data_IF_954497868525
#
_entry.id   IF_954497868525
#
_cell.length_a   1.000
_cell.length_b   1.000
_cell.length_c   1.000
_cell.angle_alpha   90.00
_cell.angle_beta   90.00
_cell.angle_gamma   90.00
#
_symmetry.space_group_name_H-M   'P 1'
#
loop_
_entity.id
_entity.type
_entity.pdbx_description
1 polymer ?
#
# COMPACT_ATOMS: atom_id res chain seq x y z
N UNK A 1 54.69 44.19 8.04
CA UNK A 1 55.63 45.06 6.67
C UNK A 1 56.07 43.86 5.97
N UNK A 2 55.15 42.59 4.99
CA UNK A 2 56.05 41.42 4.05
C UNK A 2 56.30 42.27 2.87
N UNK A 3 57.63 42.13 2.41
CA UNK A 3 58.36 42.45 0.33
C UNK A 3 58.09 41.19 0.21
N UNK A 4 57.22 41.29 -0.86
CA UNK A 4 57.98 40.34 -2.09
C UNK A 4 58.51 40.61 -2.69
N UNK A 5 59.40 39.62 -3.74
CA UNK A 5 61.03 39.93 -3.59
C UNK A 5 60.73 38.90 -4.97
N UNK A 6 59.94 38.60 -6.00
CA UNK A 6 60.44 37.84 -6.95
C UNK A 6 59.00 38.64 -7.94
N UNK A 7 59.36 39.11 -9.32
CA UNK A 7 58.72 39.53 -10.47
C UNK A 7 57.94 37.59 -11.08
N UNK A 8 56.76 38.30 -10.86
CA UNK A 8 55.95 36.86 -11.63
C UNK A 8 56.41 37.23 -13.42
N UNK A 9 56.94 36.06 -13.93
CA UNK A 9 57.43 35.85 -15.61
C UNK A 9 55.52 35.07 -16.16
N UNK A 10 55.01 36.02 -17.27
CA UNK A 10 53.88 35.31 -17.92
C UNK A 10 52.47 35.13 -17.22
N UNK A 11 51.73 36.13 -17.85
CA UNK A 11 50.21 36.03 -17.63
C UNK A 11 49.96 36.18 -19.44
N UNK A 12 49.40 34.74 -19.68
CA UNK A 12 48.76 34.44 -21.41
C UNK A 12 47.51 35.81 -20.36
N UNK A 13 47.17 36.51 -21.51
CA UNK A 13 45.78 36.58 -22.01
C UNK A 13 44.98 35.67 -22.56
N UNK A 14 43.65 35.13 -22.55
CA UNK A 14 42.87 34.56 -23.21
C UNK A 14 42.57 35.17 -23.40
N UNK A 15 42.01 35.33 -25.23
CA UNK A 15 41.24 36.34 -25.92
C UNK A 15 40.08 35.79 -25.49
N UNK A 16 39.20 36.73 -25.73
CA UNK A 16 37.40 36.23 -25.72
C UNK A 16 37.20 35.90 -27.35
N UNK A 17 36.75 34.75 -27.07
CA UNK A 17 36.06 34.02 -28.47
C UNK A 17 34.44 34.34 -28.26
N UNK A 18 34.17 35.00 -29.14
CA UNK A 18 33.14 35.57 -29.55
C UNK A 18 31.74 34.20 -29.76
N UNK A 19 30.80 34.71 -29.18
CA UNK A 19 29.99 33.66 -28.65
C UNK A 19 29.04 33.23 -30.02
N UNK A 20 29.02 32.66 -30.78
CA UNK A 20 28.82 32.25 -31.80
C UNK A 20 28.98 30.51 -32.56
N UNK A 21 28.93 30.09 -31.80
CA UNK A 21 28.42 28.73 -31.83
C UNK A 21 27.69 27.90 -30.80
N UNK A 22 26.49 28.21 -30.80
CA UNK A 22 25.07 27.46 -29.80
C UNK A 22 25.60 26.46 -30.43
N UNK A 23 26.44 25.42 -29.39
CA UNK A 23 25.43 23.69 -29.35
C UNK A 23 24.26 23.72 -29.17
N UNK A 24 23.44 23.30 -30.40
CA UNK A 24 21.77 23.33 -30.82
C UNK A 24 21.92 21.75 -29.83
N UNK A 25 21.71 22.70 -28.01
CA UNK A 25 21.28 21.61 -27.00
C UNK A 25 20.22 20.54 -27.46
N UNK A 26 20.40 19.65 -28.02
CA UNK A 26 19.33 18.60 -28.27
C UNK A 26 18.38 18.73 -27.25
N UNK A 27 17.05 18.85 -27.90
CA UNK A 27 16.14 19.08 -26.80
C UNK A 27 15.44 17.91 -25.79
N UNK A 28 16.00 18.15 -24.19
CA UNK A 28 15.87 17.17 -23.33
C UNK A 28 14.78 16.19 -23.81
N UNK A 29 15.74 14.67 -23.60
CA UNK A 29 14.60 13.82 -23.69
C UNK A 29 13.46 14.08 -22.90
N UNK A 30 11.92 13.37 -23.63
CA UNK A 30 10.57 14.15 -23.26
C UNK A 30 10.67 13.89 -21.39
N UNK A 31 9.93 14.58 -20.38
CA UNK A 31 9.33 14.25 -19.54
C UNK A 31 9.33 12.76 -19.28
N UNK A 32 9.43 12.26 -17.66
CA UNK A 32 8.30 10.69 -16.97
C UNK A 32 7.54 11.48 -16.79
N UNK A 33 6.72 12.38 -17.47
CA UNK A 33 5.28 13.05 -17.41
C UNK A 33 4.78 12.80 -19.02
N UNK A 34 5.84 12.30 -19.70
CA UNK A 34 4.89 11.39 -21.60
C UNK A 34 4.08 10.52 -20.79
N UNK A 35 3.00 10.46 -21.23
CA UNK A 35 1.71 9.38 -21.25
C UNK A 35 2.20 7.73 -21.09
N UNK A 36 1.91 7.63 -20.05
CA UNK A 36 1.86 6.28 -19.06
C UNK A 36 1.71 5.40 -20.18
N UNK A 37 2.31 3.99 -20.00
CA UNK A 37 1.84 2.64 -21.16
C UNK A 37 1.29 1.92 -19.96
N UNK A 38 -0.07 1.40 -20.21
CA UNK A 38 0.03 -0.01 -19.34
C UNK A 38 0.30 -0.84 -20.15
N UNK A 39 1.50 -1.88 -19.26
CA UNK A 39 2.07 -2.70 -19.60
C UNK A 39 1.08 -3.90 -19.69
N UNK A 40 0.00 -4.55 -21.21
CA UNK A 40 -0.35 -5.82 -21.06
C UNK A 40 -0.48 -6.89 -20.42
N UNK A 41 0.86 -7.22 -19.67
CA UNK A 41 1.39 -8.47 -19.92
C UNK A 41 1.31 -9.35 -18.54
N UNK A 42 0.74 -8.71 -17.14
CA UNK A 42 0.49 -9.84 -15.79
C UNK A 42 -0.52 -8.88 -15.18
N UNK A 43 -1.89 -9.85 -14.93
CA UNK A 43 -2.41 -10.07 -14.17
C UNK A 43 -1.33 -10.32 -12.74
N UNK A 44 -1.61 -9.77 -11.58
CA UNK A 44 -0.64 -10.03 -10.53
C UNK A 44 -1.31 -10.20 -9.48
N UNK A 45 -2.79 -9.90 -9.15
CA UNK A 45 -4.20 -10.20 -8.50
C UNK A 45 -3.91 -11.70 -8.37
N UNK A 46 -4.01 -12.17 -9.33
CA UNK A 46 -4.32 -13.45 -9.37
C UNK A 46 -2.55 -14.68 -9.06
N UNK A 47 -1.77 -13.65 -9.10
CA UNK A 47 -0.44 -14.33 -8.42
C UNK A 47 -0.55 -14.36 -6.47
N UNK A 48 -1.40 -14.15 -6.25
CA UNK A 48 -1.67 -14.05 -4.91
C UNK A 48 -1.63 -15.31 -4.30
N UNK A 49 -0.50 -16.14 -3.71
CA UNK A 49 -1.19 -17.54 -2.92
C UNK A 49 -2.51 -17.41 -2.28
N UNK A 50 -2.15 -16.42 -1.51
CA UNK A 50 -3.03 -16.14 -0.85
C UNK A 50 -3.69 -14.41 -0.39
N UNK A 51 -4.84 -14.25 -1.29
CA UNK A 51 -5.78 -13.02 -1.29
C UNK A 51 -5.89 -12.49 0.17
N UNK A 52 -6.25 -13.49 1.10
CA UNK A 52 -6.68 -12.72 2.17
C UNK A 52 -5.79 -13.92 3.03
N UNK A 53 -5.71 -13.99 4.17
CA UNK A 53 -4.62 -14.41 5.29
C UNK A 53 -5.23 -15.84 5.25
N UNK A 54 -4.47 -17.51 4.67
CA UNK A 54 -4.75 -18.17 4.99
C UNK A 54 -5.05 -18.91 6.34
N UNK A 55 -5.92 -19.88 6.50
CA UNK A 55 -6.43 -20.63 7.77
C UNK A 55 -5.11 -21.44 8.19
N UNK A 56 -4.93 -21.30 9.29
CA UNK A 56 -3.94 -22.38 9.82
C UNK A 56 -4.44 -22.75 11.29
N UNK A 57 -4.87 -24.12 10.78
CA UNK A 57 -5.68 -24.89 12.22
C UNK A 57 -5.04 -24.53 13.52
N UNK A 58 -3.44 -25.32 13.08
CA UNK A 58 -2.30 -25.68 13.90
C UNK A 58 -1.41 -24.71 14.55
N UNK A 59 -2.28 -23.35 14.11
CA UNK A 59 -1.42 -21.97 13.93
C UNK A 59 -0.34 -22.26 13.05
N UNK A 60 0.94 -21.11 13.78
CA UNK A 60 2.01 -20.72 12.82
C UNK A 60 3.31 -20.32 13.89
N UNK A 61 4.38 -20.28 13.11
CA UNK A 61 5.48 -20.31 13.72
C UNK A 61 6.20 -19.14 12.91
N UNK A 62 6.58 -18.18 14.10
CA UNK A 62 7.22 -16.77 14.25
C UNK A 62 8.36 -16.38 14.99
N UNK A 63 9.15 -15.59 14.28
CA UNK A 63 10.16 -14.68 15.17
C UNK A 63 9.44 -13.26 15.62
N UNK A 64 9.97 -13.08 16.84
CA UNK A 64 9.60 -11.65 17.30
C UNK A 64 11.03 -10.74 17.89
N UNK A 65 11.04 -9.52 17.00
CA UNK A 65 12.27 -8.96 17.63
C UNK A 65 12.04 -8.71 18.78
N UNK A 66 13.25 -7.98 19.42
CA UNK A 66 13.18 -7.29 20.22
C UNK A 66 12.54 -5.97 20.56
N UNK A 67 12.08 -6.02 21.90
CA UNK A 67 10.99 -4.67 22.22
C UNK A 67 11.99 -3.33 21.58
N UNK A 68 11.38 -2.60 20.74
CA UNK A 68 11.67 -1.37 20.41
C UNK A 68 10.85 -0.04 21.19
N UNK A 69 11.65 0.80 21.77
CA UNK A 69 10.92 1.74 22.47
C UNK A 69 11.18 3.58 21.87
N UNK A 70 10.15 4.12 21.25
CA UNK A 70 10.50 5.33 20.89
C UNK A 70 10.71 6.03 21.99
N UNK A 71 11.43 7.25 22.11
CA UNK A 71 11.45 8.83 22.81
C UNK A 71 10.10 9.36 23.53
N UNK A 72 8.93 9.10 22.50
CA UNK A 72 7.42 9.49 22.69
C UNK A 72 7.00 8.70 23.61
N UNK A 73 7.50 7.07 24.02
CA UNK A 73 7.00 6.55 25.10
C UNK A 73 6.23 5.12 24.06
N UNK A 74 5.88 5.16 23.15
CA UNK A 74 5.46 3.90 22.50
C UNK A 74 6.83 2.80 22.75
N UNK A 75 5.52 1.64 22.43
CA UNK A 75 6.80 0.12 22.60
C UNK A 75 6.32 -0.74 21.50
N UNK A 76 7.13 -1.59 20.51
CA UNK A 76 6.60 -2.43 20.02
C UNK A 76 7.48 -3.73 19.96
N UNK A 77 7.46 -4.66 19.25
CA UNK A 77 7.86 -5.44 18.64
C UNK A 77 7.48 -5.68 17.34
N UNK A 78 8.35 -6.90 16.19
CA UNK A 78 7.50 -6.97 15.11
C UNK A 78 8.03 -8.35 15.25
N UNK A 79 6.89 -9.22 14.83
CA UNK A 79 6.64 -10.35 14.25
C UNK A 79 6.48 -10.67 13.08
N UNK A 80 7.61 -12.07 12.54
CA UNK A 80 7.29 -12.16 11.56
C UNK A 80 6.86 -14.28 11.19
N UNK A 81 5.61 -14.61 10.97
CA UNK A 81 5.01 -15.74 10.96
C UNK A 81 6.21 -16.07 9.25
N UNK A 82 5.82 -17.47 9.63
CA UNK A 82 6.12 -18.50 8.56
C UNK A 82 5.47 -19.77 8.24
N UNK A 83 4.78 -20.15 6.75
CA UNK A 83 3.74 -21.06 6.62
C UNK A 83 4.18 -22.48 6.84
N UNK A 84 3.11 -22.82 7.63
CA UNK A 84 3.88 -24.70 8.41
C UNK A 84 5.13 -24.40 9.07
N UNK A 85 5.45 -25.10 9.89
CA UNK A 85 6.11 -25.91 10.71
C UNK A 85 7.85 -25.64 10.40
N UNK A 86 7.88 -25.72 8.81
CA UNK A 86 9.31 -26.25 8.63
C UNK A 86 9.40 -25.35 7.11
N UNK A 87 8.55 -24.01 7.38
CA UNK A 87 8.79 -23.39 5.90
C UNK A 87 9.10 -22.05 6.55
N UNK A 88 10.81 -21.85 5.57
CA UNK A 88 11.52 -20.69 5.73
C UNK A 88 10.33 -19.49 4.93
N UNK A 89 9.28 -19.66 4.25
CA UNK A 89 8.70 -18.89 3.35
C UNK A 89 7.98 -17.45 4.61
N UNK A 90 8.41 -16.24 4.20
CA UNK A 90 7.43 -15.45 5.18
C UNK A 90 6.15 -15.19 5.02
N UNK A 91 5.29 -15.06 5.66
CA UNK A 91 3.57 -14.83 5.16
C UNK A 91 2.86 -13.88 5.70
N UNK A 92 3.57 -13.27 7.35
CA UNK A 92 2.83 -12.22 7.70
C UNK A 92 3.75 -11.80 8.34
N UNK A 93 3.47 -10.20 8.27
CA UNK A 93 4.01 -9.61 9.43
C UNK A 93 3.34 -8.88 10.59
N UNK A 94 3.51 -8.95 11.99
CA UNK A 94 2.68 -8.47 13.08
C UNK A 94 3.20 -7.89 13.72
N UNK A 95 2.21 -6.48 14.05
CA UNK A 95 2.55 -5.20 15.51
C UNK A 95 1.88 -5.81 16.64
N UNK A 96 2.17 -6.86 17.56
CA UNK A 96 1.35 -7.45 19.02
C UNK A 96 1.12 -6.53 19.91
N UNK A 97 1.37 -5.38 19.85
CA UNK A 97 1.61 -4.16 20.44
C UNK A 97 0.19 -3.38 20.49
N UNK A 98 -0.54 -3.25 21.84
CA UNK A 98 -1.60 -1.50 22.20
C UNK A 98 -1.04 -0.91 21.94
N UNK A 99 0.36 -0.55 22.39
CA UNK A 99 1.46 0.43 22.64
C UNK A 99 2.12 1.43 21.22
N UNK A 100 1.90 0.06 20.39
CA UNK A 100 2.81 0.44 19.09
C UNK A 100 1.94 2.30 18.24
N UNK A 101 2.84 2.74 17.72
CA UNK A 101 2.95 3.90 17.08
C UNK A 101 1.79 3.64 15.88
N UNK A 102 0.87 4.91 16.40
CA UNK A 102 -0.30 4.12 15.25
C UNK A 102 -0.39 4.59 13.85
N UNK A 103 -0.87 3.45 13.25
CA UNK A 103 -0.57 3.09 12.12
C UNK A 103 0.37 1.68 11.33
N UNK A 104 1.10 1.64 12.49
CA UNK A 104 2.29 0.80 12.51
C UNK A 104 2.19 -0.64 12.15
N UNK A 105 0.86 -1.27 12.60
CA UNK A 105 0.16 -2.49 12.65
C UNK A 105 -0.62 -2.43 10.90
N UNK A 106 -0.49 -1.20 10.41
CA UNK A 106 -1.39 -0.89 9.22
C UNK A 106 -0.13 -1.56 8.08
N UNK A 107 0.88 -0.69 8.47
CA UNK A 107 2.51 -0.91 7.57
C UNK A 107 2.32 -2.29 7.49
N UNK A 108 2.69 -3.18 8.88
CA UNK A 108 2.78 -4.56 9.04
C UNK A 108 1.51 -5.40 7.71
N UNK A 109 0.53 -5.01 7.98
CA UNK A 109 -0.62 -5.76 7.35
C UNK A 109 -0.12 -5.44 5.54
N UNK A 110 0.15 -3.95 5.44
CA UNK A 110 0.49 -4.23 3.94
C UNK A 110 1.48 -4.87 3.56
N UNK A 111 2.70 -5.11 4.14
CA UNK A 111 3.77 -6.33 4.24
C UNK A 111 3.12 -7.53 3.61
N UNK A 112 2.39 -7.76 4.78
CA UNK A 112 1.67 -9.18 4.75
C UNK A 112 1.00 -9.47 3.33
N UNK A 113 0.31 -8.64 2.95
CA UNK A 113 -0.01 -8.51 1.61
C UNK A 113 1.54 -8.96 0.24
N UNK A 114 2.35 -7.81 0.67
CA UNK A 114 3.51 -8.59 -0.03
C UNK A 114 4.19 -10.19 -0.17
N UNK A 115 4.37 -10.18 1.46
CA UNK A 115 4.99 -11.76 1.38
C UNK A 115 4.05 -12.99 0.89
N UNK A 116 2.64 -12.92 0.60
CA UNK A 116 1.44 -13.48 0.22
C UNK A 116 2.11 -13.60 -1.56
N UNK A 117 2.42 -12.71 -2.22
CA UNK A 117 2.97 -12.61 -3.49
C UNK A 117 3.85 -13.76 -3.77
N UNK A 118 4.86 -14.17 -2.87
CA UNK A 118 6.17 -14.44 -2.89
C UNK A 118 6.89 -13.97 -3.82
N UNK A 119 7.11 -12.91 -4.21
CA UNK A 119 7.97 -11.91 -4.77
C UNK A 119 8.80 -11.33 -4.27
N UNK A 120 10.05 -11.71 -4.14
CA UNK A 120 10.90 -11.55 -2.88
C UNK A 120 12.16 -9.99 -3.57
N UNK A 121 12.30 -9.94 -4.77
CA UNK A 121 12.48 -8.40 -4.97
C UNK A 121 11.64 -7.34 -4.69
N UNK A 122 10.56 -7.93 -5.01
CA UNK A 122 9.46 -6.80 -4.59
C UNK A 122 9.30 -6.23 -3.13
N UNK A 123 9.57 -7.27 -2.64
CA UNK A 123 9.06 -7.39 -0.68
C UNK A 123 10.71 -6.34 -1.08
N UNK A 124 11.99 -6.88 -0.81
CA UNK A 124 12.81 -6.34 -0.53
C UNK A 124 13.26 -4.93 -0.74
N UNK A 125 12.49 -4.38 -2.20
CA UNK A 125 12.33 -3.17 -2.87
C UNK A 125 11.49 -2.13 -1.86
N UNK A 126 10.82 -2.62 -1.61
CA UNK A 126 9.56 -2.52 -0.58
C UNK A 126 10.21 -1.91 0.75
N UNK A 127 10.56 -3.11 1.30
CA UNK A 127 11.50 -2.86 2.83
C UNK A 127 12.53 -1.57 2.84
N UNK A 128 13.53 -2.05 1.50
CA UNK A 128 14.48 -0.34 1.63
C UNK A 128 14.14 0.36 1.16
N UNK A 129 12.68 0.83 0.78
CA UNK A 129 12.38 2.30 0.60
C UNK A 129 11.45 2.32 2.09
N UNK A 130 11.40 1.68 3.16
CA UNK A 130 10.71 2.34 4.55
C UNK A 130 11.96 2.09 5.12
N UNK A 131 12.70 1.13 5.18
CA UNK A 131 14.13 1.93 6.02
C UNK A 131 15.05 2.96 6.17
N UNK A 132 14.30 3.54 4.49
CA UNK A 132 15.23 5.05 4.43
C UNK A 132 14.01 6.20 4.95
N UNK A 133 13.02 5.65 5.84
CA UNK A 133 11.91 6.66 6.35
C UNK A 133 12.29 7.52 7.40
N UNK A 134 12.46 8.68 7.46
CA UNK A 134 12.86 9.42 9.03
C UNK A 134 11.87 9.85 9.43
N UNK A 135 12.27 10.61 10.69
CA UNK A 135 10.98 10.89 11.60
C UNK A 135 10.82 10.92 13.18
N UNK A 136 10.43 10.39 13.94
CA UNK A 136 10.58 9.76 15.60
C UNK A 136 11.93 8.41 15.52
N UNK A 137 13.02 9.04 15.59
CA UNK A 137 14.19 8.41 15.23
C UNK A 137 13.70 7.17 16.51
N UNK A 138 14.45 6.20 16.56
CA UNK A 138 14.43 4.90 17.72
C UNK A 138 15.62 4.39 17.68
N UNK A 139 16.09 4.13 19.01
CA UNK A 139 17.23 2.90 19.03
C UNK A 139 16.72 1.45 19.02
N UNK A 140 17.33 0.58 18.36
CA UNK A 140 16.85 -0.70 18.43
C UNK A 140 18.48 -1.36 18.58
N UNK A 141 18.48 -2.72 19.35
CA UNK A 141 19.38 -3.50 19.57
C UNK A 141 18.86 -4.96 18.35
N UNK A 142 19.75 -4.64 17.11
CA UNK A 142 19.68 -5.66 15.92
C UNK A 142 20.62 -7.14 16.53
N UNK A 143 19.73 -7.82 15.89
CA UNK A 143 20.70 -9.09 16.54
C UNK A 143 22.19 -8.91 16.18
N UNK A 144 22.86 -9.80 17.03
CA UNK A 144 24.35 -10.18 16.69
C UNK A 144 24.90 -8.87 16.67
N UNK A 145 24.24 -7.61 17.29
CA UNK A 145 25.04 -6.11 17.79
C UNK A 145 25.62 -6.33 18.85
N UNK A 146 26.33 -5.66 19.59
CA UNK A 146 26.66 -5.59 21.13
C UNK A 146 25.88 -4.70 21.72
N UNK A 147 25.55 -3.44 20.73
CA UNK A 147 25.06 -1.47 21.29
C UNK A 147 24.03 -2.10 20.43
N UNK A 148 23.40 -1.12 21.02
CA UNK A 148 21.72 -0.05 20.22
C UNK A 148 22.64 0.47 19.24
N UNK A 149 21.50 0.88 18.00
CA UNK A 149 21.79 1.92 17.32
C UNK A 149 20.59 2.63 16.56
N UNK A 150 20.97 3.68 16.26
CA UNK A 150 20.10 4.85 16.19
C UNK A 150 19.49 4.48 14.44
N UNK A 151 18.08 4.07 14.49
CA UNK A 151 16.79 4.39 12.97
C UNK A 151 16.41 5.23 13.05
N UNK A 152 16.27 6.01 11.86
CA UNK A 152 15.49 6.95 11.33
C UNK A 152 13.94 7.18 11.57
N UNK A 153 13.49 5.92 11.90
CA UNK A 153 11.48 6.07 12.44
C UNK A 153 11.32 4.29 12.90
N UNK A 154 10.50 4.63 13.40
CA UNK A 154 9.42 3.37 13.92
C UNK A 154 9.15 2.54 12.75
N UNK A 155 8.95 2.76 11.33
CA UNK A 155 8.91 2.17 10.21
C UNK A 155 9.88 1.65 9.84
N UNK A 156 11.01 2.31 9.69
CA UNK A 156 12.47 1.88 9.65
C UNK A 156 13.14 0.68 10.18
N UNK A 157 13.10 1.07 11.54
CA UNK A 157 12.81 -0.33 12.52
C UNK A 157 11.96 -1.20 11.96
N UNK A 158 10.47 -0.98 11.96
CA UNK A 158 9.79 -2.12 11.07
C UNK A 158 10.37 -2.90 10.01
N UNK A 159 11.03 -2.17 9.24
CA UNK A 159 11.25 -2.57 8.12
C UNK A 159 13.17 -3.41 8.09
N UNK A 160 13.63 -3.32 8.89
CA UNK A 160 14.87 -3.65 9.34
C UNK A 160 14.96 -4.85 10.18
N UNK A 161 13.90 -5.21 11.15
CA UNK A 161 13.43 -6.08 11.42
C UNK A 161 12.84 -7.48 10.59
N UNK A 162 11.60 -6.90 9.48
CA UNK A 162 11.25 -7.80 8.56
C UNK A 162 12.48 -7.88 8.04
N UNK A 163 13.68 -7.33 7.57
CA UNK A 163 14.97 -7.64 6.57
C UNK A 163 15.76 -8.82 7.46
N UNK A 164 15.89 -8.82 8.64
CA UNK A 164 16.38 -9.41 9.52
C UNK A 164 15.66 -11.05 9.64
N UNK A 165 14.91 -10.90 9.75
CA UNK A 165 13.78 -12.16 10.01
C UNK A 165 13.89 -12.94 8.78
N UNK A 166 13.59 -12.34 7.34
CA UNK A 166 13.62 -12.82 6.00
C UNK A 166 15.11 -13.21 5.83
N UNK A 167 16.28 -12.56 6.12
CA UNK A 167 17.82 -12.94 6.02
C UNK A 167 18.44 -14.54 6.76
N UNK A 168 18.03 -14.26 8.29
CA UNK A 168 17.95 -15.43 9.21
C UNK A 168 17.59 -17.03 8.42
N UNK A 169 16.61 -17.24 7.63
CA UNK A 169 15.80 -18.30 6.97
C UNK A 169 16.30 -18.08 5.18
N UNK A 170 17.20 -17.28 5.01
CA UNK A 170 18.28 -17.05 3.52
C UNK A 170 16.89 -16.63 2.65
N UNK A 171 15.95 -16.41 2.89
CA UNK A 171 14.58 -16.20 2.12
C UNK A 171 14.65 -14.54 0.92
N UNK A 172 15.33 -13.31 1.84
CA UNK A 172 16.10 -12.53 0.68
C UNK A 172 17.32 -12.81 0.13
N UNK A 173 17.95 -14.06 0.06
CA UNK A 173 19.57 -13.90 -0.44
C UNK A 173 19.46 -14.64 -2.02
N UNK A 174 20.40 -13.74 -2.44
CA UNK A 174 20.33 -14.52 -4.15
C UNK A 174 18.83 -14.30 -4.73
N UNK A 175 18.49 -12.46 -4.92
CA UNK A 175 17.45 -12.50 -5.60
C UNK A 175 17.32 -11.59 -7.22
N UNK A 176 17.02 -12.56 -8.25
CA UNK A 176 17.75 -11.93 -9.49
C UNK A 176 16.14 -10.77 -9.66
N UNK A 177 16.46 -9.52 -9.59
CA UNK A 177 15.30 -8.67 -10.21
C UNK A 177 14.69 -9.30 -11.24
N UNK A 178 15.36 -9.73 -12.27
CA UNK A 178 14.24 -10.23 -13.57
C UNK A 178 13.30 -11.46 -13.46
N UNK A 179 12.83 -12.61 -12.33
CA UNK A 179 11.79 -12.82 -12.23
C UNK A 179 10.88 -12.33 -11.52
N UNK A 180 10.74 -11.13 -11.07
CA UNK A 180 9.83 -10.51 -10.07
C UNK A 180 8.58 -10.31 -11.42
N UNK A 181 7.57 -10.96 -11.09
CA UNK A 181 6.18 -10.20 -11.48
C UNK A 181 5.51 -9.09 -10.96
N UNK A 182 5.93 -8.63 -9.90
CA UNK A 182 5.45 -7.22 -9.37
C UNK A 182 6.07 -6.34 -10.24
N UNK A 183 7.12 -6.37 -9.49
CA UNK A 183 8.36 -5.10 -10.67
C UNK A 183 7.82 -5.41 -12.54
N UNK A 184 7.76 -6.02 -13.32
CA UNK A 184 7.64 -6.30 -14.20
C UNK A 184 6.12 -5.83 -14.70
N UNK A 185 5.17 -6.05 -13.43
CA UNK A 185 3.57 -5.38 -13.47
C UNK A 185 3.89 -3.59 -13.29
N UNK A 186 4.95 -3.41 -13.29
CA UNK A 186 4.66 -1.74 -13.07
C UNK A 186 4.40 -1.03 -14.29
N UNK A 187 4.25 0.27 -14.03
CA UNK A 187 3.29 1.02 -14.94
C UNK A 187 4.92 2.00 -15.40
N UNK A 188 5.20 1.79 -14.92
CA UNK A 188 6.67 2.75 -15.53
C UNK A 188 8.12 1.67 -14.43
N UNK A 189 9.19 1.89 -14.94
CA UNK A 189 10.50 1.46 -13.96
C UNK A 189 10.76 2.61 -12.26
N UNK A 190 10.25 4.04 -12.90
CA UNK A 190 10.42 4.38 -11.59
C UNK A 190 9.30 5.32 -11.16
N UNK A 191 9.07 5.56 -10.34
CA UNK A 191 7.67 6.27 -9.54
C UNK A 191 7.96 8.02 -10.75
N UNK A 192 6.77 8.22 -11.50
CA UNK A 192 6.54 9.40 -12.26
C UNK A 192 6.95 10.53 -11.40
N UNK A 193 7.61 11.41 -11.96
CA UNK A 193 8.05 12.57 -11.90
C UNK A 193 7.97 14.04 -12.34
N UNK A 194 7.04 15.44 -12.02
CA UNK A 194 7.22 16.36 -12.94
C UNK A 194 9.00 16.50 -12.74
N UNK A 195 9.13 17.06 -13.93
CA UNK A 195 10.72 17.40 -14.02
C UNK A 195 10.74 18.83 -13.21
N UNK A 196 11.55 19.31 -12.98
CA UNK A 196 11.88 20.48 -12.12
C UNK A 196 12.02 22.19 -13.68
N UNK A 197 10.30 22.45 -12.85
CA UNK A 197 9.91 23.94 -14.05
C UNK A 197 8.47 23.18 -14.67
N UNK A 198 8.51 21.96 -14.48
CA UNK A 198 6.64 21.10 -15.29
C UNK A 198 5.95 21.34 -13.85
N UNK A 199 4.96 21.53 -14.49
CA UNK A 199 3.38 21.78 -13.48
C UNK A 199 2.87 19.99 -13.13
N UNK A 200 2.93 19.21 -12.54
CA UNK A 200 2.42 18.14 -11.78
C UNK A 200 1.11 18.91 -11.66
N UNK A 201 -0.16 17.37 -12.14
CA UNK A 201 -1.05 17.52 -11.25
C UNK A 201 -1.41 16.32 -10.10
N UNK A 202 -2.04 17.32 -9.20
CA UNK A 202 -2.62 16.20 -7.90
C UNK A 202 -4.04 16.58 -7.49
N UNK A 203 -4.84 15.57 -6.96
CA UNK A 203 -6.01 15.35 -6.43
C UNK A 203 -5.34 15.92 -5.10
N UNK A 204 -6.81 16.18 -4.03
CA UNK A 204 -6.31 16.14 -2.69
C UNK A 204 -7.72 16.24 -2.28
N UNK A 205 -7.69 16.14 -0.80
CA UNK A 205 -8.94 15.83 0.09
C UNK A 205 -8.28 16.20 1.56
N UNK A 206 -9.30 17.18 2.28
CA UNK A 206 -8.78 17.22 3.77
C UNK A 206 -9.53 16.19 4.83
N UNK A 207 -8.88 16.19 5.88
CA UNK A 207 -8.95 14.86 6.97
C UNK A 207 -9.01 15.82 8.07
N UNK A 208 -10.28 15.49 9.12
CA UNK A 208 -10.07 15.80 10.08
C UNK A 208 -10.44 14.84 11.25
N UNK A 209 -9.99 14.81 12.71
CA UNK A 209 -10.30 13.67 13.22
C UNK A 209 -9.74 14.38 14.45
N UNK A 210 -10.87 15.27 15.51
CA UNK A 210 -10.36 15.77 16.35
C UNK A 210 -10.08 14.87 17.46
N UNK A 211 -10.93 13.73 17.84
CA UNK A 211 -10.69 12.93 18.79
C UNK A 211 -9.61 12.18 18.54
N UNK A 212 -8.65 11.96 17.57
CA UNK A 212 -7.12 11.71 17.53
C UNK A 212 -6.04 12.64 17.11
N UNK A 213 -6.49 14.10 17.11
CA UNK A 213 -5.53 15.44 16.77
C UNK A 213 -5.60 15.34 15.32
N UNK A 214 -5.84 14.06 14.54
CA UNK A 214 -6.32 14.20 13.14
C UNK A 214 -6.25 15.59 12.42
N UNK A 215 -5.25 16.55 11.71
CA UNK A 215 -6.00 17.43 10.88
C UNK A 215 -4.71 17.90 9.50
N UNK A 216 -4.88 17.26 8.72
CA UNK A 216 -4.29 17.22 7.27
C UNK A 216 -4.97 16.73 6.15
N UNK A 217 -4.05 16.87 5.04
CA UNK A 217 -4.10 16.98 3.71
C UNK A 217 -3.78 15.58 2.99
N UNK A 218 -4.48 14.72 2.24
CA UNK A 218 -4.26 13.89 1.22
C UNK A 218 -3.99 14.66 0.26
N UNK A 219 -2.77 13.97 -0.31
CA UNK A 219 -2.90 14.38 -1.91
C UNK A 219 -1.95 12.69 -2.81
N UNK A 220 -3.11 13.14 -3.98
CA UNK A 220 -2.90 12.09 -4.78
C UNK A 220 -2.22 12.46 -6.15
N UNK A 221 -1.33 12.20 -6.72
CA UNK A 221 -0.41 12.76 -7.72
C UNK A 221 -1.09 11.57 -9.00
N UNK A 222 -1.42 12.52 -10.01
CA UNK A 222 -1.84 11.82 -11.58
C UNK A 222 -0.95 11.86 -12.36
N UNK A 223 -1.16 10.73 -13.30
CA UNK A 223 -0.89 11.46 -14.79
C UNK A 223 -1.54 10.77 -15.57
N UNK A 224 -1.40 11.23 -16.96
CA UNK A 224 -2.30 11.01 -18.36
C UNK A 224 -1.79 9.62 -18.95
N UNK A 225 -2.61 8.77 -19.01
CA UNK A 225 -2.43 7.13 -20.06
C UNK A 225 -2.39 7.82 -21.62
N UNK A 226 -2.36 6.43 -22.36
CA UNK A 226 -2.05 7.40 -23.40
C UNK A 226 -2.76 7.26 -24.27
N UNK A 227 -4.51 6.69 -23.80
CA UNK A 227 -5.85 7.19 -24.15
C UNK A 227 -6.43 8.56 -23.59
N UNK A 228 -5.51 9.14 -22.69
CA UNK A 228 -6.30 10.43 -22.05
C UNK A 228 -6.78 10.00 -20.85
N UNK A 229 -6.63 8.66 -20.51
CA UNK A 229 -7.46 8.72 -18.85
C UNK A 229 -6.22 8.94 -17.90
N UNK A 230 -6.82 9.56 -16.60
CA UNK A 230 -5.73 10.00 -15.65
C UNK A 230 -5.49 8.26 -14.68
N UNK A 231 -4.63 8.16 -14.32
CA UNK A 231 -3.64 7.18 -13.35
C UNK A 231 -3.14 7.90 -12.26
N UNK A 232 -3.93 7.73 -11.09
CA UNK A 232 -3.04 7.62 -9.80
C UNK A 232 -2.13 7.01 -10.05
N UNK A 233 -0.83 7.45 -9.19
CA UNK A 233 0.25 6.48 -9.21
C UNK A 233 1.40 6.92 -7.40
N UNK A 234 1.16 7.97 -6.98
CA UNK A 234 1.16 8.20 -5.91
C UNK A 234 0.54 9.07 -4.78
N UNK A 235 0.73 9.10 -3.38
CA UNK A 235 0.19 9.34 -2.53
C UNK A 235 0.92 10.21 -1.64
N UNK A 236 1.03 11.17 -1.27
CA UNK A 236 1.42 11.60 0.59
C UNK A 236 0.45 12.28 1.52
N UNK A 237 0.77 12.75 2.64
CA UNK A 237 0.32 13.72 3.74
C UNK A 237 0.79 14.89 3.68
N UNK A 238 0.09 15.45 4.52
CA UNK A 238 0.55 17.31 4.85
C UNK A 238 -0.18 17.65 5.81
N UNK A 239 0.37 18.21 7.18
CA UNK A 239 -0.48 18.09 8.03
C UNK A 239 -0.53 17.40 9.73
N UNK A 240 -1.28 16.99 10.14
CA UNK A 240 -1.28 16.71 11.46
C UNK A 240 -1.56 15.02 11.20
N UNK A 241 -0.81 14.42 11.41
CA UNK A 241 -0.98 12.94 11.16
C UNK A 241 0.05 11.50 11.64
N UNK A 242 -0.27 10.38 12.39
CA UNK A 242 0.92 9.57 13.07
C UNK A 242 2.15 9.42 11.94
N UNK A 243 3.26 9.78 12.38
CA UNK A 243 4.59 9.56 11.64
C UNK A 243 4.78 8.18 10.92
N UNK A 244 3.70 7.34 11.66
CA UNK A 244 4.07 5.82 10.74
C UNK A 244 3.37 5.52 9.51
N UNK A 245 2.14 6.55 9.05
CA UNK A 245 1.65 6.79 8.10
C UNK A 245 2.45 7.14 6.83
N UNK A 246 3.57 7.68 6.84
CA UNK A 246 4.84 8.02 6.27
C UNK A 246 5.39 6.28 5.43
N UNK A 247 5.12 5.43 6.22
CA UNK A 247 4.92 4.10 5.61
C UNK A 247 4.07 3.80 5.02
N UNK A 248 2.73 4.28 5.46
CA UNK A 248 1.56 3.84 4.26
C UNK A 248 1.70 4.30 2.95
N UNK A 249 1.73 5.35 3.14
CA UNK A 249 2.18 6.54 1.92
C UNK A 249 3.12 6.18 0.95
N UNK A 250 4.16 5.56 1.50
CA UNK A 250 5.21 4.69 0.67
C UNK A 250 4.77 3.95 -0.08
N UNK A 251 4.22 3.09 0.96
CA UNK A 251 4.19 1.60 0.31
C UNK A 251 2.58 1.43 -0.73
N UNK A 252 1.41 2.04 -0.59
CA UNK A 252 0.36 2.35 -1.40
C UNK A 252 0.94 3.45 -2.82
N UNK A 253 1.72 4.23 -2.69
CA UNK A 253 2.68 4.81 -3.94
C UNK A 253 3.13 3.88 -4.79
N UNK A 254 3.51 3.11 -3.84
CA UNK A 254 4.65 1.84 -4.82
C UNK A 254 3.23 0.91 -5.75
N UNK A 255 2.22 0.63 -4.22
CA UNK A 255 1.17 -0.08 -4.86
C UNK A 255 0.30 0.50 -6.11
N UNK A 256 0.17 1.90 -6.16
CA UNK A 256 -0.73 2.65 -7.47
C UNK A 256 -0.25 2.17 -8.40
N UNK A 257 1.75 2.20 -8.51
CA UNK A 257 2.63 1.72 -9.50
C UNK A 257 2.40 0.64 -10.57
N UNK A 258 1.42 -0.80 -9.62
CA UNK A 258 1.32 -1.53 -10.32
C UNK A 258 0.26 -1.67 -11.19
N UNK A 259 0.21 -2.26 -12.56
CA UNK A 259 -0.55 -2.04 -13.50
C UNK A 259 -1.69 -2.58 -13.47
N UNK A 260 -1.97 -3.43 -12.62
CA UNK A 260 -3.22 -4.42 -12.39
C UNK A 260 -3.83 -3.83 -11.01
N UNK A 261 -5.17 -3.22 -11.34
CA UNK A 261 -5.66 -2.23 -10.39
C UNK A 261 -6.18 -3.23 -8.97
N UNK A 262 -6.45 -4.28 -9.69
CA UNK A 262 -6.79 -5.56 -8.40
C UNK A 262 -6.12 -5.16 -7.58
N UNK A 263 -4.75 -5.07 -7.79
CA UNK A 263 -3.36 -5.11 -6.64
C UNK A 263 -4.36 -3.72 -5.74
N UNK A 264 -3.89 -3.02 -6.10
CA UNK A 264 -4.20 -1.56 -5.29
C UNK A 264 -5.58 -1.44 -4.99
N UNK A 265 -6.29 -1.96 -5.18
CA UNK A 265 -7.85 -2.41 -4.93
C UNK A 265 -8.09 -3.21 -3.51
N UNK A 266 -7.21 -4.53 -3.42
CA UNK A 266 -7.31 -5.35 -2.42
C UNK A 266 -6.41 -4.52 -1.20
N UNK A 267 -5.38 -4.12 -1.19
CA UNK A 267 -4.79 -3.40 -0.65
C UNK A 267 -5.73 -1.53 0.02
N UNK A 268 -6.21 -1.56 -0.71
CA UNK A 268 -7.50 -0.27 -0.09
C UNK A 268 -8.57 -1.26 0.76
N UNK A 269 -8.98 -1.58 0.41
CA UNK A 269 -9.95 -3.02 0.96
C UNK A 269 -9.46 -3.27 2.20
N UNK A 270 -7.97 -4.13 2.93
CA UNK A 270 -7.38 -4.14 3.91
C UNK A 270 -6.97 -2.82 4.71
N UNK A 271 -7.05 -2.12 4.22
CA UNK A 271 -7.35 -0.63 5.40
C UNK A 271 -8.39 -0.03 5.89
N UNK A 272 -9.16 -0.29 4.56
CA UNK A 272 -10.84 0.11 4.72
C UNK A 272 -11.18 -0.59 6.31
N UNK A 273 -10.92 -2.31 6.67
CA UNK A 273 -11.10 -2.94 7.70
C UNK A 273 -10.43 -2.55 8.57
N UNK A 274 -9.33 -1.65 8.91
CA UNK A 274 -8.29 -1.02 9.79
C UNK A 274 -9.72 -0.15 10.89
N UNK A 275 -9.27 -0.50 11.88
CA UNK A 275 -10.00 0.06 13.09
C UNK A 275 -8.93 0.27 14.88
N UNK A 276 -9.63 1.55 14.85
CA UNK A 276 -8.32 2.26 16.14
C UNK A 276 -9.51 2.03 17.63
N UNK A 277 -8.83 1.87 18.78
CA UNK A 277 -9.54 2.28 19.63
C UNK A 277 -10.01 3.73 19.95
N UNK A 278 -11.23 3.78 20.20
CA UNK A 278 -11.68 5.24 20.22
C UNK A 278 -11.17 6.21 18.66
N UNK A 279 -11.31 5.59 17.83
CA UNK A 279 -10.47 6.01 16.51
C UNK A 279 -11.26 6.06 15.53
N UNK A 280 -12.63 5.93 15.63
CA UNK A 280 -13.75 6.15 14.60
C UNK A 280 -14.67 7.35 13.82
N UNK A 281 -14.52 7.80 13.26
CA UNK A 281 -14.67 9.17 11.89
C UNK A 281 -16.14 9.10 11.73
N UNK A 282 -17.21 10.17 12.21
CA UNK A 282 -18.45 10.25 11.45
C UNK A 282 -17.80 11.51 10.27
N UNK A 283 -18.20 10.85 9.22
CA UNK A 283 -17.65 11.49 7.75
C UNK A 283 -19.06 11.05 6.62
N UNK A 284 -19.43 12.42 5.76
CA UNK A 284 -20.02 11.39 4.21
C UNK A 284 -19.04 10.59 3.66
N UNK A 285 -19.33 9.59 3.07
CA UNK A 285 -18.89 8.44 2.18
C UNK A 285 -18.58 9.13 1.00
N UNK A 286 -17.32 9.29 0.63
CA UNK A 286 -16.96 9.72 -0.66
C UNK A 286 -17.73 9.35 -2.48
N UNK A 287 -18.23 7.94 -1.70
CA UNK A 287 -18.56 7.10 -2.53
C UNK A 287 -20.43 7.45 -2.91
N UNK A 288 -20.75 7.07 -1.66
CA UNK A 288 -22.06 7.27 -1.97
C UNK A 288 -22.37 8.91 -1.47
N UNK A 289 -22.35 9.27 -1.04
CA UNK A 289 -22.54 10.52 -0.01
C UNK A 289 -23.73 10.38 1.19
N UNK A 290 -23.54 9.75 1.93
CA UNK A 290 -24.30 9.25 2.99
C UNK A 290 -23.43 9.43 4.12
N UNK A 291 -23.69 9.99 5.13
CA UNK A 291 -23.52 9.87 6.78
C UNK A 291 -22.94 8.66 6.90
N UNK A 292 -21.70 8.08 7.61
CA UNK A 292 -21.64 6.91 8.28
C UNK A 292 -20.50 7.32 9.16
N UNK A 293 -20.12 5.98 10.39
CA UNK A 293 -19.19 6.19 10.83
C UNK A 293 -18.28 5.31 10.08
N UNK A 294 -16.84 5.18 10.33
CA UNK A 294 -15.63 5.00 9.58
C UNK A 294 -15.45 4.24 11.23
N UNK A 295 -14.68 3.10 10.64
CA UNK A 295 -13.54 2.50 11.93
C UNK A 295 -12.24 3.06 12.93
N UNK A 296 -12.07 3.74 11.67
CA UNK A 296 -10.71 4.94 12.22
C UNK A 296 -10.74 5.86 10.92
N UNK A 297 -9.78 6.61 11.39
CA UNK A 297 -9.23 7.96 10.14
C UNK A 297 -8.55 7.26 9.13
N UNK A 298 -8.01 6.16 9.38
CA UNK A 298 -7.42 5.39 8.02
C UNK A 298 -8.38 4.72 7.42
N UNK A 299 -9.39 4.34 8.03
CA UNK A 299 -10.38 3.75 7.36
C UNK A 299 -11.35 4.82 6.35
N UNK A 300 -11.34 5.49 6.33
CA UNK A 300 -12.36 6.79 5.80
C UNK A 300 -10.85 7.20 5.02
N UNK A 301 -9.49 7.43 4.86
CA UNK A 301 -8.45 7.88 3.93
C UNK A 301 -8.66 6.78 2.95
N UNK A 302 -8.45 5.55 3.57
CA UNK A 302 -8.69 4.15 2.55
C UNK A 302 -10.04 4.18 1.47
N UNK A 303 -11.21 4.70 1.88
CA UNK A 303 -12.40 4.55 1.51
C UNK A 303 -12.25 6.16 0.37
N UNK A 304 -11.85 7.03 0.73
CA UNK A 304 -11.44 8.09 -0.08
C UNK A 304 -10.70 8.24 -1.38
N UNK A 305 -9.52 7.32 -1.01
CA UNK A 305 -7.96 6.89 -2.08
C UNK A 305 -9.46 6.29 -3.18
N UNK A 306 -10.19 4.79 -2.66
CA UNK A 306 -10.40 4.03 -3.18
C UNK A 306 -11.82 4.93 -3.85
N UNK A 307 -12.32 6.37 -3.65
CA UNK A 307 -13.41 6.65 -4.38
C UNK A 307 -13.29 7.62 -5.68
N UNK A 308 -12.25 7.83 -6.04
CA UNK A 308 -10.93 8.32 -6.87
C UNK A 308 -10.82 6.82 -7.65
N UNK A 309 -10.40 5.95 -7.95
CA UNK A 309 -10.57 4.60 -8.48
C UNK A 309 -11.91 4.49 -9.07
N UNK A 310 -12.80 4.64 -8.30
CA UNK A 310 -14.26 4.27 -8.62
C UNK A 310 -14.79 5.83 -9.51
N UNK A 311 -14.13 6.67 -9.39
CA UNK A 311 -14.92 8.00 -10.11
C UNK A 311 -13.93 7.28 -11.31
N UNK A 312 -12.88 7.23 -11.48
CA UNK A 312 -11.88 7.03 -12.58
C UNK A 312 -12.82 5.78 -13.36
N UNK A 313 -13.24 5.03 -12.92
CA UNK A 313 -14.28 3.51 -13.79
C UNK A 313 -12.73 2.40 -13.68
N UNK A 314 -12.21 2.86 -12.22
CA UNK A 314 -11.28 2.09 -12.79
C UNK A 314 -11.61 0.23 -11.69
N UNK A 315 -11.92 1.01 -10.29
CA UNK A 315 -12.41 0.05 -9.66
C UNK A 315 -13.89 0.11 -8.98
N UNK A 316 -14.81 -0.58 -8.74
CA UNK A 316 -15.92 -0.71 -8.58
C UNK A 316 -15.89 -0.06 -6.73
N UNK A 317 -17.40 0.14 -5.99
CA UNK A 317 -17.56 0.35 -4.75
C UNK A 317 -16.85 -0.90 -3.84
N UNK A 318 -17.04 -1.82 -4.35
CA UNK A 318 -16.21 -2.94 -3.37
C UNK A 318 -14.70 -3.26 -3.89
N UNK A 319 -14.07 -2.27 -4.59
CA UNK A 319 -12.82 -2.44 -4.67
C UNK A 319 -12.47 -3.25 -5.89
N UNK A 320 -13.07 -3.92 -6.61
CA UNK A 320 -13.04 -4.90 -8.08
C UNK A 320 -13.02 -4.49 -8.68
N UNK A 321 -12.26 -4.60 -9.83
CA UNK A 321 -11.90 -4.35 -11.25
C UNK A 321 -12.96 -4.10 -12.23
N UNK A 322 -13.56 -3.36 -12.81
CA UNK A 322 -14.36 -3.09 -13.24
C UNK A 322 -14.05 -3.01 -15.12
N UNK A 323 -14.72 -4.04 -15.68
CA UNK A 323 -14.85 -4.42 -17.16
C UNK A 323 -14.98 -3.30 -17.85
N UNK A 324 -13.97 -2.48 -17.90
CA UNK A 324 -14.01 -1.15 -19.26
C UNK A 324 -13.52 -1.81 -20.45
N UNK A 325 -14.06 -0.98 -21.61
CA UNK A 325 -13.83 -1.73 -22.74
C UNK A 325 -11.70 -1.12 -23.11
N UNK A 326 -12.03 -0.04 -22.23
CA UNK A 326 -10.46 0.67 -22.38
C UNK A 326 -9.24 -0.19 -21.51
N UNK A 327 -10.01 -1.05 -20.92
CA UNK A 327 -8.91 -2.04 -20.06
C UNK A 327 -8.78 -3.19 -20.37
N UNK A 328 -9.58 -3.25 -22.28
CA UNK A 328 -8.93 -4.75 -22.87
C UNK A 328 -7.21 -4.33 -23.04
N UNK A 329 -6.66 -3.35 -22.43
CA UNK A 329 -4.96 -3.31 -22.31
C UNK A 329 -4.61 -3.83 -21.60
N UNK A 330 -5.28 -4.50 -20.23
CA UNK A 330 -4.66 -5.09 -19.06
C UNK A 330 -4.96 -6.70 -20.14
N UNK A 331 -4.92 -7.36 -20.68
CA UNK A 331 -5.73 -8.41 -21.28
C UNK A 331 -6.54 -8.78 -19.29
N UNK A 332 -7.14 -8.15 -18.86
CA UNK A 332 -7.64 -8.97 -17.66
C UNK A 332 -8.84 -9.23 -18.14
N UNK A 333 -9.40 -10.45 -19.09
CA UNK A 333 -10.47 -11.22 -18.55
C UNK A 333 -10.77 -10.85 -17.04
N UNK A 334 -11.79 -10.30 -16.78
CA UNK A 334 -11.96 -9.70 -15.76
C UNK A 334 -13.04 -11.28 -15.27
N UNK A 335 -11.94 -11.27 -13.75
CA UNK A 335 -12.09 -12.45 -13.32
C UNK A 335 -13.10 -13.46 -13.30
N UNK A 336 -13.58 -14.29 -14.02
CA UNK A 336 -14.99 -15.09 -14.00
C UNK A 336 -15.67 -14.73 -12.12
N UNK A 337 -16.65 -13.75 -12.13
CA UNK A 337 -17.16 -13.82 -11.26
C UNK A 337 -17.41 -15.43 -10.35
N UNK A 338 -16.25 -15.46 -9.90
CA UNK A 338 -16.45 -16.94 -9.32
C UNK A 338 -17.82 -17.00 -8.46
N UNK A 339 -18.65 -17.99 -9.33
CA UNK A 339 -19.68 -18.43 -8.93
C UNK A 339 -18.98 -19.25 -7.83
N UNK A 340 -19.04 -18.56 -6.90
CA UNK A 340 -18.78 -19.36 -5.36
C UNK A 340 -19.71 -20.71 -5.44
N UNK A 341 -18.57 -21.84 -5.58
CA UNK A 341 -18.82 -23.39 -6.34
C UNK A 341 -20.15 -23.31 -5.85
N UNK A 342 -21.14 -23.17 -6.73
CA UNK A 342 -22.33 -22.84 -6.67
C UNK A 342 -22.93 -23.93 -5.17
N UNK A 343 -22.92 -23.07 -3.50
CA UNK A 343 -22.48 -23.49 -2.43
C UNK A 343 -24.17 -24.46 -2.62
N UNK A 344 -24.10 -25.56 -2.47
CA UNK A 344 -25.64 -26.05 -2.98
C UNK A 344 -26.78 -25.50 -2.60
N UNK A 345 -27.52 -24.97 -3.39
CA UNK A 345 -28.74 -24.75 -3.24
C UNK A 345 -29.43 -24.89 -2.04
N UNK A 346 -29.61 -23.68 -1.57
CA UNK A 346 -29.81 -23.85 -0.10
C UNK A 346 -31.33 -24.40 0.01
N UNK A 347 -30.78 -26.18 0.57
CA UNK A 347 -31.83 -26.92 0.61
C UNK A 347 -33.28 -26.39 1.87
N UNK A 348 -34.12 -25.68 1.51
CA UNK A 348 -35.13 -25.23 2.21
C UNK A 348 -36.08 -24.47 1.57
N UNK A 349 -37.72 -23.96 2.21
CA UNK A 349 -38.37 -23.77 1.72
C UNK A 349 -38.20 -21.80 1.81
N UNK A 350 -38.22 -21.46 0.41
CA UNK A 350 -38.39 -20.13 0.39
C UNK A 350 -39.57 -19.28 1.41
N UNK A 351 -38.49 -18.49 2.44
CA UNK A 351 -39.83 -17.62 2.87
C UNK A 351 -40.17 -16.12 2.03
N UNK A 352 -41.67 -16.48 2.01
CA UNK A 352 -42.24 -15.33 1.62
C UNK A 352 -42.44 -14.11 1.81
N UNK A 353 -42.22 -13.42 2.96
CA UNK A 353 -41.40 -12.16 3.50
C UNK A 353 -40.16 -11.70 3.38
N UNK A 354 -38.93 -12.76 3.46
CA UNK A 354 -37.79 -12.36 3.20
C UNK A 354 -37.19 -12.84 2.20
N UNK A 355 -37.62 -13.90 1.38
CA UNK A 355 -36.99 -14.80 0.31
C UNK A 355 -35.61 -15.69 0.98
N UNK A 356 -35.05 -15.69 2.42
CA UNK A 356 -34.01 -16.18 2.68
C UNK A 356 -34.84 -18.28 2.95
N UNK A 357 -34.27 -18.67 2.81
CA UNK A 357 -34.48 -20.42 2.53
C UNK A 357 -34.34 -20.89 3.80
N UNK A 358 -34.71 -20.51 5.03
CA UNK A 358 -34.79 -20.80 6.12
C UNK A 358 -36.09 -21.15 6.68
N UNK A 359 -37.38 -21.45 6.13
CA UNK A 359 -38.33 -21.84 6.29
C UNK A 359 -38.36 -23.26 7.35
N UNK A 360 -38.82 -23.48 8.27
CA UNK A 360 -39.08 -24.81 9.50
C UNK A 360 -39.83 -25.11 9.67
N UNK A 361 -40.43 -26.36 9.26
CA UNK A 361 -41.75 -26.49 10.62
C UNK A 361 -41.38 -26.52 11.94
N UNK A 362 -42.01 -25.54 12.79
CA UNK A 362 -42.29 -25.59 13.76
C UNK A 362 -43.70 -25.95 14.50
N UNK A 363 -43.64 -26.98 15.53
CA UNK A 363 -44.79 -26.80 15.92
C UNK A 363 -46.13 -27.11 14.85
N UNK A 364 -45.79 -27.69 13.92
CA UNK A 364 -46.80 -27.98 12.79
C UNK A 364 -47.30 -27.17 11.67
N UNK A 365 -46.55 -25.37 12.50
CA UNK A 365 -46.57 -24.39 10.91
C UNK A 365 -45.44 -24.46 10.66
N UNK A 366 -45.14 -23.47 9.12
CA UNK A 366 -44.12 -23.34 8.94
C UNK A 366 -43.76 -21.46 9.54
N UNK A 367 -41.91 -21.92 9.76
CA UNK A 367 -41.71 -21.01 10.54
C UNK A 367 -40.54 -20.51 9.82
N UNK A 368 -40.03 -18.76 9.55
CA UNK A 368 -38.82 -18.53 8.55
C UNK A 368 -37.57 -18.17 9.87
N UNK A 369 -36.85 -18.99 10.30
CA UNK A 369 -35.73 -18.66 11.20
C UNK A 369 -34.92 -17.34 10.92
N UNK A 370 -35.20 -16.59 10.15
CA UNK A 370 -34.36 -15.42 9.59
C UNK A 370 -34.97 -14.15 10.36
N UNK A 371 -36.14 -14.34 9.62
CA UNK A 371 -37.15 -12.97 10.30
C UNK A 371 -38.96 -13.50 11.32
N UNK A 372 -38.44 -14.20 11.38
CA UNK A 372 -39.71 -14.98 12.47
C UNK A 372 -41.21 -14.95 11.49
N UNK A 373 -41.13 -15.13 10.12
CA UNK A 373 -42.52 -15.31 9.27
C UNK A 373 -42.97 -15.98 9.87
N UNK A 374 -44.24 -16.53 10.65
CA UNK A 374 -45.11 -17.57 10.31
C UNK A 374 -46.25 -17.58 9.63
N UNK A 375 -46.83 -18.43 9.54
CA UNK A 375 -48.07 -18.48 8.50
C UNK A 375 -49.77 -18.77 9.12
N UNK A 376 -48.82 -18.62 10.32
CA UNK A 376 -50.16 -19.08 11.55
C UNK A 376 -50.41 -18.26 12.12
N UNK A 377 -49.99 -17.37 12.20
CA UNK A 377 -50.22 -15.53 13.12
C UNK A 377 -48.90 -15.62 13.85
#
# INVERSE_FOLDING_TARGET
MIRISKKIKGVSVVGQKDPSSGAVLEPPKASVIDRLRLNSRATVADKLVWPTRPDTPEGTIGWTSPVVRSHSGAKFAVTVNYFGEDSQEPFEVLVPFAEAPRGLAAVARLLSFDMRTKDRAWLAKKLSSLVAITGDAVEVKLPGQSVPIAVGSPVAALARYVQIACDRVGYLSQIEPTDSAMLRALVAPSEPKARHGDVGAARYFDVENAGKGDDFRVFMAETELEDGAAWPHSVWFAGAFPAAWHGIAKLLSKDMQVADPAWIGLKLLALREDSEPMGDLWAFCPITRKQRVFASTLAFVAQSILARYVALGILDESGKVVARKQLKLFNVEAAPVNQVPASKQPSGIQCPSCGEHSVVIMDGCPTCQACAYSKCG
#
